data_IF_906131947142
#
_entry.id   IF_906131947142
#
_cell.length_a   1.000
_cell.length_b   1.000
_cell.length_c   1.000
_cell.angle_alpha   90.00
_cell.angle_beta   90.00
_cell.angle_gamma   90.00
#
_symmetry.space_group_name_H-M   'P 1'
#
loop_
_entity.id
_entity.type
_entity.pdbx_description
1 polymer ?
#
# COMPACT_ATOMS: atom_id res chain seq x y z
N UNK A 1 -7.25 29.40 18.38
CA UNK A 1 -7.42 28.34 17.24
C UNK A 1 -6.11 27.32 17.61
N UNK A 2 -6.11 26.79 18.20
CA UNK A 2 -4.97 25.47 18.93
C UNK A 2 -5.08 24.16 19.44
N UNK A 3 -6.63 23.71 19.77
CA UNK A 3 -5.94 22.37 20.55
C UNK A 3 -7.03 21.73 19.28
N UNK A 4 -8.47 22.17 18.90
CA UNK A 4 -8.99 21.08 17.65
C UNK A 4 -8.30 20.70 16.94
N UNK A 5 -8.01 21.23 16.20
CA UNK A 5 -6.51 20.95 15.09
C UNK A 5 -5.95 19.95 15.24
N UNK A 6 -5.17 19.47 16.68
CA UNK A 6 -4.55 18.31 16.71
C UNK A 6 -5.48 17.52 16.65
N UNK A 7 -6.47 17.27 17.40
CA UNK A 7 -7.60 15.78 17.66
C UNK A 7 -7.98 15.74 16.20
N UNK A 8 -8.29 16.74 15.53
CA UNK A 8 -9.08 16.61 14.18
C UNK A 8 -8.41 16.61 12.96
N UNK A 9 -6.93 16.74 13.35
CA UNK A 9 -5.65 16.83 12.19
C UNK A 9 -5.48 15.72 11.36
N UNK A 10 -4.62 15.41 10.25
CA UNK A 10 -3.99 14.49 9.61
C UNK A 10 -3.23 13.60 9.94
N UNK A 11 -2.77 13.77 10.93
CA UNK A 11 -2.28 12.54 11.82
C UNK A 11 -3.46 11.70 13.05
N UNK A 12 -4.37 12.43 13.60
CA UNK A 12 -5.58 12.19 14.24
C UNK A 12 -6.47 11.09 13.64
N UNK A 13 -6.59 11.73 11.88
CA UNK A 13 -7.68 10.37 11.10
C UNK A 13 -6.78 9.35 10.94
N UNK A 14 -5.52 8.96 10.52
CA UNK A 14 -4.47 7.98 10.47
C UNK A 14 -4.70 6.81 11.76
N UNK A 15 -4.78 7.41 13.33
CA UNK A 15 -4.65 7.02 14.33
C UNK A 15 -6.53 6.36 14.74
N UNK A 16 -7.19 7.22 14.16
CA UNK A 16 -8.69 6.61 14.23
C UNK A 16 -8.69 5.62 13.05
N UNK A 17 -8.30 5.32 11.68
CA UNK A 17 -8.32 4.45 10.85
C UNK A 17 -7.80 3.08 11.99
N UNK A 18 -6.62 3.52 12.52
CA UNK A 18 -5.58 2.44 13.01
C UNK A 18 -6.65 1.85 14.45
N UNK A 19 -7.47 2.69 15.07
CA UNK A 19 -7.90 1.68 15.98
C UNK A 19 -9.70 1.35 15.13
N UNK A 20 -10.13 2.07 14.33
CA UNK A 20 -11.26 1.31 13.72
C UNK A 20 -11.19 0.51 12.89
N UNK A 21 -9.56 -0.23 12.10
CA UNK A 21 -9.44 -1.55 11.95
C UNK A 21 -9.12 -2.41 13.46
N UNK A 22 -8.26 -2.13 13.98
CA UNK A 22 -8.14 -3.33 15.16
C UNK A 22 -9.28 -3.34 15.41
N UNK A 23 -10.09 -2.89 15.92
CA UNK A 23 -10.90 -3.22 16.82
C UNK A 23 -12.49 -3.69 16.04
N UNK A 24 -12.14 -3.57 14.65
CA UNK A 24 -13.30 -4.36 13.68
C UNK A 24 -14.09 -3.20 13.41
N UNK A 25 -14.21 -2.29 13.51
CA UNK A 25 -15.48 -1.25 13.28
C UNK A 25 -15.35 -0.55 12.00
N UNK A 26 -16.25 -1.21 11.17
CA UNK A 26 -16.70 -0.83 9.70
C UNK A 26 -17.52 0.78 9.98
N UNK A 27 -18.43 1.36 10.99
CA UNK A 27 -18.55 2.60 11.19
C UNK A 27 -17.92 3.70 11.53
N UNK A 28 -17.01 3.53 12.34
CA UNK A 28 -16.00 4.33 12.54
C UNK A 28 -15.03 4.24 11.50
N UNK A 29 -14.54 3.25 11.05
CA UNK A 29 -13.58 3.46 9.46
C UNK A 29 -14.44 4.23 8.50
N UNK A 30 -15.43 4.25 8.28
CA UNK A 30 -16.06 4.71 6.59
C UNK A 30 -16.15 6.17 7.28
N UNK A 31 -16.74 6.61 8.50
CA UNK A 31 -16.92 8.20 8.76
C UNK A 31 -15.28 8.81 8.72
N UNK A 32 -14.22 8.18 9.01
CA UNK A 32 -13.07 8.75 8.38
C UNK A 32 -12.87 9.27 6.40
N UNK A 33 -13.92 9.44 6.15
CA UNK A 33 -13.72 9.21 4.98
C UNK A 33 -14.63 10.53 4.71
N UNK A 34 -14.38 11.40 3.73
CA UNK A 34 -15.38 12.37 2.94
C UNK A 34 -16.73 11.72 2.31
N UNK A 35 -17.73 12.23 1.68
CA UNK A 35 -18.71 11.52 1.09
C UNK A 35 -18.07 11.28 -0.43
N UNK A 36 -17.61 12.52 -0.86
CA UNK A 36 -17.06 13.08 -2.54
C UNK A 36 -15.14 12.11 -2.26
N UNK A 37 -15.09 11.47 -1.13
CA UNK A 37 -13.54 10.62 -1.54
C UNK A 37 -13.33 10.07 -2.59
N UNK A 38 -11.99 10.10 -2.68
CA UNK A 38 -11.31 9.64 -4.16
C UNK A 38 -9.99 9.20 -4.07
N UNK A 39 -9.98 7.54 -3.86
CA UNK A 39 -8.85 6.98 -4.37
C UNK A 39 -8.27 7.12 -5.59
N UNK A 40 -6.66 7.20 -5.48
CA UNK A 40 -5.98 6.74 -6.46
C UNK A 40 -5.24 5.37 -6.07
N UNK A 41 -4.53 4.98 -7.30
CA UNK A 41 -3.69 3.40 -6.83
C UNK A 41 -2.35 3.93 -8.05
N UNK A 42 -1.86 4.82 -8.15
CA UNK A 42 -0.82 5.36 -8.85
C UNK A 42 -0.15 3.88 -9.42
N UNK A 43 -0.07 2.73 -9.11
CA UNK A 43 0.96 1.37 -9.45
C UNK A 43 -0.05 1.00 -10.22
N UNK A 44 -1.21 1.00 -10.08
CA UNK A 44 -2.06 0.18 -10.09
C UNK A 44 -3.38 0.93 -10.85
N UNK A 45 -3.53 2.28 -12.12
CA UNK A 45 -4.54 3.19 -12.06
C UNK A 45 -6.01 2.87 -11.86
N UNK A 46 -6.78 1.04 -12.57
CA UNK A 46 -7.44 0.46 -12.76
C UNK A 46 -8.27 0.01 -11.40
N UNK A 47 -7.18 0.52 -10.32
CA UNK A 47 -8.01 0.53 -9.05
C UNK A 47 -8.34 1.56 -8.33
N UNK A 48 -8.20 2.23 -8.77
CA UNK A 48 -8.56 3.99 -8.45
C UNK A 48 -10.32 3.66 -8.34
N UNK A 49 -10.71 4.58 -7.24
CA UNK A 49 -12.24 5.24 -6.99
C UNK A 49 -12.72 6.21 -6.73
N UNK A 50 -14.16 6.21 -6.03
CA UNK A 50 -15.10 7.12 -5.63
C UNK A 50 -15.97 6.65 -4.76
N UNK A 51 -15.94 7.52 -3.79
CA UNK A 51 -17.24 7.50 -3.19
C UNK A 51 -16.82 6.80 -1.32
N UNK A 52 -17.41 7.38 -0.70
CA UNK A 52 -17.23 6.92 0.99
C UNK A 52 -18.09 5.14 0.61
N UNK A 53 -18.92 5.24 0.38
CA UNK A 53 -19.63 3.70 0.10
C UNK A 53 -18.77 3.09 -0.64
N UNK A 54 -17.91 2.56 -1.50
CA UNK A 54 -16.77 2.08 -2.16
C UNK A 54 -15.75 1.72 -0.80
N UNK A 55 -15.66 2.94 0.00
CA UNK A 55 -15.10 2.36 0.61
C UNK A 55 -15.37 1.47 1.84
N UNK A 56 -16.94 1.54 2.32
CA UNK A 56 -17.79 0.93 3.37
C UNK A 56 -17.84 -0.56 2.96
N UNK A 57 -17.62 -0.68 1.45
CA UNK A 57 -17.91 -1.89 0.55
C UNK A 57 -16.76 -3.00 0.47
N UNK A 58 -15.73 -2.19 0.63
CA UNK A 58 -14.10 -2.58 0.37
C UNK A 58 -14.03 -3.74 1.97
N UNK A 59 -14.05 -2.50 2.81
CA UNK A 59 -13.90 -2.91 4.62
C UNK A 59 -14.90 -4.08 4.93
N UNK A 60 -15.99 -3.89 4.45
CA UNK A 60 -16.68 -4.92 4.76
C UNK A 60 -16.60 -6.29 4.62
N UNK A 61 -16.14 -6.38 3.25
CA UNK A 61 -15.19 -7.63 2.50
C UNK A 61 -13.87 -7.95 3.23
N UNK A 62 -13.02 -7.43 3.23
CA UNK A 62 -12.35 -7.28 4.01
C UNK A 62 -12.48 -7.84 5.40
N UNK A 63 -13.03 -7.71 6.30
CA UNK A 63 -12.99 -7.58 7.49
C UNK A 63 -14.30 -9.19 7.87
N UNK A 64 -15.03 -9.32 6.25
CA UNK A 64 -15.51 -10.79 6.15
C UNK A 64 -14.11 -11.67 6.12
N UNK A 65 -13.39 -11.38 4.94
CA UNK A 65 -12.63 -12.31 4.48
C UNK A 65 -11.52 -12.61 5.50
N UNK A 66 -10.73 -11.87 6.71
CA UNK A 66 -9.45 -11.54 7.17
C UNK A 66 -9.91 -11.22 8.95
N UNK A 67 -10.61 -12.03 9.54
CA UNK A 67 -11.68 -11.61 10.31
C UNK A 67 -10.37 -11.43 11.74
N UNK A 68 -9.43 -11.65 11.92
CA UNK A 68 -8.47 -11.01 12.52
C UNK A 68 -7.35 -9.90 12.31
N UNK A 69 -8.06 -9.48 11.00
CA UNK A 69 -7.01 -7.99 10.47
C UNK A 69 -6.70 -7.36 11.78
N UNK A 70 -4.90 -6.91 11.81
CA UNK A 70 -5.06 -5.70 12.62
C UNK A 70 -3.90 -4.96 12.16
N UNK A 71 -3.80 -3.52 11.72
CA UNK A 71 -2.43 -3.05 11.10
C UNK A 71 -2.02 -2.07 12.53
N UNK A 72 -0.63 -1.88 12.26
CA UNK A 72 0.19 -1.29 12.76
C UNK A 72 0.14 -0.15 11.48
N UNK A 73 0.81 1.64 11.73
CA UNK A 73 0.84 2.70 10.80
C UNK A 73 2.00 3.47 11.63
N UNK A 74 2.45 4.08 11.06
CA UNK A 74 3.56 4.92 10.97
C UNK A 74 3.59 6.19 9.85
N UNK A 75 3.62 7.41 10.76
CA UNK A 75 3.09 8.40 9.91
C UNK A 75 3.54 10.05 10.26
N UNK A 76 3.68 10.32 9.43
CA UNK A 76 4.31 12.33 9.30
C UNK A 76 3.32 12.94 8.73
N UNK A 77 3.10 14.05 9.87
CA UNK A 77 1.71 15.00 8.91
C UNK A 77 2.29 16.47 8.72
N UNK A 78 1.82 16.63 7.24
CA UNK A 78 1.99 18.43 7.76
C UNK A 78 0.22 18.46 8.14
N UNK A 79 -0.11 19.95 8.06
CA UNK A 79 -1.66 20.78 7.83
C UNK A 79 -2.60 20.25 7.57
N UNK A 80 -2.19 19.89 6.42
CA UNK A 80 -3.50 19.20 5.72
C UNK A 80 -3.22 17.90 5.21
N UNK A 81 -2.02 17.25 4.89
CA UNK A 81 -1.57 15.91 4.37
C UNK A 81 -0.91 15.02 5.54
N UNK A 82 -0.96 13.61 5.34
CA UNK A 82 -0.70 12.58 6.12
C UNK A 82 0.16 11.35 5.10
N UNK A 83 1.45 11.92 5.11
CA UNK A 83 2.16 10.38 4.74
C UNK A 83 2.40 9.35 6.27
N UNK A 84 1.47 8.19 5.64
CA UNK A 84 1.24 6.98 6.52
C UNK A 84 2.10 5.79 6.07
N UNK A 85 2.66 4.75 6.59
CA UNK A 85 3.52 3.67 6.32
C UNK A 85 2.67 2.78 7.08
N UNK A 86 1.67 1.44 6.32
CA UNK A 86 0.97 0.27 6.61
C UNK A 86 1.88 -0.90 6.82
N UNK A 87 1.27 -1.45 7.81
CA UNK A 87 1.59 -3.32 7.76
C UNK A 87 0.12 -3.49 8.31
N UNK A 88 -0.41 -4.28 7.37
CA UNK A 88 -1.78 -5.13 7.87
C UNK A 88 -1.47 -6.49 7.77
N UNK A 89 -2.01 -7.16 8.82
CA UNK A 89 -1.66 -8.64 8.95
C UNK A 89 -3.13 -9.07 9.41
N UNK A 90 -3.08 -10.49 8.86
CA UNK A 90 -4.23 -11.72 9.51
C UNK A 90 -4.10 -12.73 8.84
N UNK A 91 -5.13 -13.55 9.15
CA UNK A 91 -5.21 -14.82 8.17
C UNK A 91 -6.49 -14.77 7.25
N UNK A 92 -6.35 -15.01 6.11
CA UNK A 92 -8.19 -15.48 5.43
C UNK A 92 -8.09 -16.69 5.83
N UNK A 93 -9.69 -16.95 5.91
CA UNK A 93 -10.47 -18.07 5.63
C UNK A 93 -10.10 -19.51 5.42
N UNK A 94 -9.77 -19.40 4.39
CA UNK A 94 -8.47 -20.36 4.04
C UNK A 94 -7.28 -20.98 4.60
N UNK A 95 -6.94 -20.12 5.71
CA UNK A 95 -6.12 -20.30 6.42
C UNK A 95 -4.49 -20.04 5.86
N UNK A 96 -4.46 -19.21 4.58
CA UNK A 96 -3.59 -18.40 4.06
C UNK A 96 -3.00 -17.37 5.10
N UNK A 97 -2.10 -16.74 4.92
CA UNK A 97 -1.62 -15.39 4.99
C UNK A 97 -2.26 -14.50 4.62
N UNK A 98 -2.60 -13.35 5.24
CA UNK A 98 -3.26 -11.80 4.47
C UNK A 98 -1.67 -11.16 5.21
N UNK A 99 -1.08 -10.47 4.10
CA UNK A 99 0.61 -9.68 4.30
C UNK A 99 0.44 -8.34 3.41
N UNK A 100 -0.54 -7.20 3.65
CA UNK A 100 0.04 -5.96 2.71
C UNK A 100 0.82 -4.80 3.78
N UNK A 101 2.36 -4.37 2.73
CA UNK A 101 2.87 -3.34 3.37
C UNK A 101 2.41 -2.07 2.13
N UNK A 102 2.73 -0.97 2.50
CA UNK A 102 3.16 0.04 2.01
C UNK A 102 2.88 1.46 2.24
N UNK A 103 3.20 2.64 1.41
CA UNK A 103 2.53 3.76 2.04
C UNK A 103 0.82 4.24 1.13
N UNK A 104 0.56 4.70 2.23
CA UNK A 104 -0.62 5.65 2.03
C UNK A 104 -0.57 7.37 2.11
N UNK A 105 -0.96 7.95 1.15
CA UNK A 105 -0.88 9.78 1.54
C UNK A 105 -2.71 10.04 1.37
N UNK A 106 -2.62 10.30 2.60
CA UNK A 106 -3.90 11.02 2.53
C UNK A 106 -4.21 12.84 2.40
N UNK A 107 -4.76 13.41 1.77
CA UNK A 107 -5.52 14.60 1.99
C UNK A 107 -6.64 14.92 3.17
N UNK A 108 -6.54 15.96 3.72
CA UNK A 108 -7.20 15.51 4.76
C UNK A 108 -8.04 16.88 4.98
N UNK A 109 -9.54 17.02 5.23
CA UNK A 109 -10.11 18.39 5.28
C UNK A 109 -11.05 17.66 6.70
N UNK A 110 -11.54 18.82 7.72
CA UNK A 110 -12.57 18.53 8.75
C UNK A 110 -12.35 17.42 9.46
N UNK A 111 -11.26 17.23 9.42
CA UNK A 111 -10.92 15.85 9.98
C UNK A 111 -11.06 14.31 9.35
N UNK A 112 -11.85 14.46 8.00
CA UNK A 112 -12.04 13.17 6.77
C UNK A 112 -10.87 13.40 5.94
N UNK A 113 -10.60 12.09 5.35
CA UNK A 113 -9.87 11.78 3.70
C UNK A 113 -10.73 12.26 2.86
N UNK A 114 -10.27 13.39 2.12
CA UNK A 114 -10.77 13.93 0.65
C UNK A 114 -10.09 13.27 -0.47
N UNK A 115 -9.04 12.77 0.07
CA UNK A 115 -8.66 11.69 -1.23
C UNK A 115 -7.16 11.12 -0.62
N UNK A 116 -6.69 10.15 -1.33
CA UNK A 116 -5.57 9.25 -0.82
C UNK A 116 -5.08 8.64 -2.11
N UNK A 117 -4.22 8.46 -1.81
CA UNK A 117 -2.82 7.51 -2.90
C UNK A 117 -2.31 6.57 -2.12
N UNK A 118 -2.66 5.60 -2.82
CA UNK A 118 -2.63 3.93 -2.13
C UNK A 118 -1.47 3.54 -2.89
N UNK A 119 -0.56 3.14 -1.92
CA UNK A 119 0.66 1.94 -2.68
C UNK A 119 0.84 0.97 -2.01
N UNK A 120 -0.32 0.45 -1.30
CA UNK A 120 -0.44 -0.83 -0.50
C UNK A 120 -0.25 -2.10 -1.14
N UNK A 121 0.78 -2.94 -1.25
CA UNK A 121 1.12 -4.23 -2.16
C UNK A 121 1.01 -5.65 -1.34
N UNK A 122 0.49 -6.67 -1.49
CA UNK A 122 0.75 -7.42 -1.08
C UNK A 122 2.03 -8.42 -0.88
N UNK A 123 2.71 -8.41 0.25
CA UNK A 123 3.89 -8.72 0.62
C UNK A 123 4.22 -10.42 -0.03
N UNK A 124 5.27 -10.76 -0.88
CA UNK A 124 6.16 -11.37 -1.74
C UNK A 124 6.62 -12.48 -0.56
N UNK A 125 6.10 -13.43 -0.12
CA UNK A 125 7.05 -14.44 0.79
C UNK A 125 8.08 -15.06 -0.35
N UNK A 126 9.33 -15.09 -0.21
CA UNK A 126 10.98 -15.53 -1.41
C UNK A 126 10.23 -14.93 -2.59
N UNK A 127 11.75 -14.85 -3.48
CA UNK A 127 11.56 -13.76 -4.86
C UNK A 127 13.23 -14.02 -5.33
N UNK A 128 13.52 -13.23 -6.20
CA UNK A 128 14.69 -13.03 -6.68
C UNK A 128 15.03 -12.11 -5.44
N UNK A 129 16.42 -12.35 -5.66
CA UNK A 129 17.35 -11.25 -5.07
C UNK A 129 17.62 -9.90 -5.52
N UNK A 130 18.10 -8.76 -5.01
CA UNK A 130 17.86 -7.72 -5.48
C UNK A 130 18.44 -6.91 -6.73
N UNK A 131 19.74 -8.07 -7.47
CA UNK A 131 20.19 -7.93 -8.74
C UNK A 131 19.01 -8.66 -9.69
N UNK A 132 18.60 -9.44 -10.00
CA UNK A 132 17.71 -9.78 -10.72
C UNK A 132 15.87 -8.89 -10.80
N UNK A 133 15.84 -8.59 -9.46
CA UNK A 133 14.74 -7.35 -9.25
C UNK A 133 15.05 -5.89 -10.57
N UNK A 134 16.27 -5.64 -10.10
CA UNK A 134 16.98 -4.52 -10.73
C UNK A 134 17.38 -4.78 -11.98
N UNK A 135 17.48 -6.12 -12.25
CA UNK A 135 17.63 -6.70 -14.17
C UNK A 135 16.16 -6.38 -14.73
N UNK A 136 15.53 -6.78 -13.43
CA UNK A 136 13.39 -7.21 -14.59
C UNK A 136 12.93 -5.49 -13.96
N UNK A 137 13.41 -4.62 -13.59
CA UNK A 137 12.83 -3.63 -13.51
C UNK A 137 13.59 -2.43 -14.45
N UNK A 138 14.81 -2.49 -14.82
CA UNK A 138 15.09 -2.08 -15.86
C UNK A 138 15.63 -2.30 -16.98
N UNK A 139 14.84 -3.61 -17.44
CA UNK A 139 15.23 -4.03 -19.01
C UNK A 139 15.98 -4.75 -19.46
N UNK A 140 17.77 -4.82 -18.80
CA UNK A 140 18.91 -4.84 -18.91
C UNK A 140 18.68 -6.62 -18.94
N UNK A 141 18.18 -7.19 -20.70
CA UNK A 141 18.49 -8.20 -20.68
C UNK A 141 19.93 -8.98 -20.57
N UNK A 142 19.93 -9.73 -19.56
CA UNK A 142 21.20 -10.75 -19.55
C UNK A 142 22.10 -11.08 -20.61
N UNK A 143 22.99 -10.12 -20.55
CA UNK A 143 24.26 -10.39 -22.30
C UNK A 143 24.64 -11.61 -22.24
N UNK A 144 23.96 -12.61 -23.11
CA UNK A 144 24.74 -13.72 -23.98
C UNK A 144 25.18 -13.31 -24.98
N UNK A 145 26.53 -12.38 -25.26
CA UNK A 145 27.13 -13.24 -26.50
C UNK A 145 28.44 -12.86 -25.97
N UNK A 146 28.88 -14.36 -26.07
CA UNK A 146 30.56 -14.32 -26.14
C UNK A 146 30.49 -15.81 -26.75
N UNK A 147 30.49 -16.05 -27.70
CA UNK A 147 30.17 -17.37 -28.01
C UNK A 147 31.95 -17.89 -28.50
N UNK A 148 31.61 -19.33 -28.44
CA UNK A 148 33.44 -19.74 -28.22
C UNK A 148 34.28 -18.81 -29.04
N UNK A 149 35.64 -18.64 -28.15
CA UNK A 149 36.63 -17.78 -29.04
C UNK A 149 37.02 -18.81 -30.37
N UNK A 150 37.70 -18.29 -31.46
CA UNK A 150 38.00 -19.34 -32.40
C UNK A 150 39.52 -20.14 -31.83
N UNK A 151 39.60 -21.13 -32.18
CA UNK A 151 41.02 -21.79 -32.31
C UNK A 151 41.59 -21.70 -32.73
N UNK A 152 43.11 -21.08 -32.80
CA UNK A 152 44.26 -20.70 -33.64
C UNK A 152 44.69 -21.58 -34.75
N UNK A 153 44.15 -21.63 -35.83
CA UNK A 153 44.71 -22.49 -36.84
C UNK A 153 46.58 -22.37 -37.23
N UNK A 154 47.25 -23.63 -36.25
CA UNK A 154 48.53 -23.88 -36.46
C UNK A 154 49.03 -23.41 -38.09
N UNK A 155 49.99 -22.76 -38.41
CA UNK A 155 50.31 -22.99 -39.40
C UNK A 155 51.53 -21.64 -40.06
N UNK A 156 52.20 -21.69 -40.00
CA UNK A 156 53.49 -21.22 -40.86
C UNK A 156 54.75 -20.94 -40.57
N UNK A 157 55.50 -21.79 -40.00
CA UNK A 157 57.01 -21.92 -40.59
C UNK A 157 57.59 -23.02 -40.02
#
# INVERSE_FOLDING_TARGET
>A
MRTQDAESGPGALVERLRQATNNHDLESLTRCFALDYRNETPAHPARGFQGREQVRRNWDQIFRAVPDITTEIQWIADAETVWSEWEMRGTRRDGSPHHMRGVVIFGVAGGEATWARFYLEPVEEGGAGVDETIRRATGVASGSDAGPLPTPTDGER
#
